data_IF_488191500080
#
_entry.id   IF_488191500080
#
_cell.length_a   1.000
_cell.length_b   1.000
_cell.length_c   1.000
_cell.angle_alpha   90.00
_cell.angle_beta   90.00
_cell.angle_gamma   90.00
#
_symmetry.space_group_name_H-M   'P 1'
#
loop_
_entity.id
_entity.type
_entity.pdbx_description
1 polymer ?
#
# COMPACT_ATOMS: atom_id res chain seq x y z
N UNK A 1 -19.96 -12.50 10.63
CA UNK A 1 -18.69 -12.19 10.72
C UNK A 1 -18.56 -11.49 9.26
N UNK A 2 -17.87 -10.11 9.43
CA UNK A 2 -18.04 -9.29 7.89
C UNK A 2 -16.97 -9.76 7.02
N UNK A 3 -16.23 -10.39 7.57
CA UNK A 3 -15.44 -11.57 6.25
C UNK A 3 -15.76 -12.44 5.28
N UNK A 4 -16.63 -12.81 5.42
CA UNK A 4 -17.57 -14.00 4.92
C UNK A 4 -18.17 -13.50 4.00
N UNK A 5 -18.53 -12.39 3.84
CA UNK A 5 -19.56 -11.67 2.89
C UNK A 5 -18.83 -10.61 1.99
N UNK A 6 -17.70 -10.53 2.24
CA UNK A 6 -16.56 -9.53 1.01
C UNK A 6 -15.99 -10.72 -0.39
N UNK A 7 -16.04 -10.28 -1.25
CA UNK A 7 -15.74 -10.86 -2.49
C UNK A 7 -14.27 -10.84 -2.99
N UNK A 8 -13.66 -9.68 -2.22
CA UNK A 8 -12.07 -9.93 -2.43
C UNK A 8 -11.83 -10.01 -0.87
N UNK A 9 -11.19 -11.18 -0.82
CA UNK A 9 -10.33 -10.98 1.26
C UNK A 9 -8.99 -10.59 0.68
N UNK A 10 -8.35 -10.16 1.90
CA UNK A 10 -7.20 -9.39 1.91
C UNK A 10 -6.09 -9.84 3.03
N UNK A 11 -5.02 -9.97 2.47
CA UNK A 11 -4.32 -10.76 3.20
C UNK A 11 -3.04 -9.69 3.71
N UNK A 12 -2.68 -9.20 4.95
CA UNK A 12 -1.86 -7.90 5.16
C UNK A 12 -0.38 -8.27 6.39
N UNK A 13 0.49 -7.96 5.40
CA UNK A 13 1.64 -7.88 6.09
C UNK A 13 2.31 -6.85 6.09
N UNK A 14 3.03 -6.47 8.02
CA UNK A 14 3.73 -5.03 8.74
C UNK A 14 5.33 -6.11 8.67
N UNK A 15 6.13 -4.74 8.16
CA UNK A 15 7.39 -4.93 8.54
C UNK A 15 8.17 -4.01 8.49
N UNK A 16 9.36 -3.66 8.65
CA UNK A 16 9.97 -2.56 8.53
C UNK A 16 11.01 -2.08 7.57
N UNK A 17 10.98 -3.15 6.30
CA UNK A 17 10.93 -2.86 4.79
C UNK A 17 10.15 -3.90 3.73
N UNK A 18 10.32 -3.74 2.81
CA UNK A 18 9.20 -4.09 1.52
C UNK A 18 9.43 -5.56 2.11
N UNK A 19 10.48 -6.46 2.13
CA UNK A 19 10.93 -8.02 2.28
C UNK A 19 10.48 -8.46 3.47
N UNK A 20 10.48 -7.65 4.56
CA UNK A 20 9.94 -7.97 5.77
C UNK A 20 8.35 -7.69 5.84
N UNK A 21 7.91 -7.12 5.12
CA UNK A 21 5.99 -7.10 4.78
C UNK A 21 5.75 -8.40 3.91
N UNK A 22 6.44 -8.61 2.81
CA UNK A 22 6.34 -9.50 1.71
C UNK A 22 6.43 -10.82 2.49
N UNK A 23 7.29 -10.91 3.43
CA UNK A 23 7.68 -12.37 4.01
C UNK A 23 5.96 -12.25 4.65
N UNK A 24 5.62 -11.65 5.49
CA UNK A 24 4.63 -11.74 6.62
C UNK A 24 3.20 -11.94 5.94
N UNK A 25 3.11 -11.06 4.55
CA UNK A 25 2.12 -11.09 3.85
C UNK A 25 2.01 -12.93 3.38
N UNK A 26 3.05 -13.67 2.93
CA UNK A 26 3.51 -14.85 2.17
C UNK A 26 3.24 -15.80 4.03
N UNK A 27 3.06 -15.43 4.88
CA UNK A 27 2.39 -16.42 6.15
C UNK A 27 1.51 -15.94 6.61
N UNK A 28 0.45 -14.75 6.62
CA UNK A 28 -0.99 -14.55 6.75
C UNK A 28 -1.52 -15.21 5.34
N UNK A 29 -1.13 -15.44 4.54
CA UNK A 29 -1.85 -16.40 3.00
C UNK A 29 -1.82 -17.69 3.71
N UNK A 30 -0.93 -18.28 4.20
CA UNK A 30 -1.37 -19.83 4.92
C UNK A 30 -2.63 -19.88 5.92
N UNK A 31 -2.63 -18.78 6.58
CA UNK A 31 -3.77 -18.55 7.69
C UNK A 31 -5.04 -18.61 7.11
N UNK A 32 -5.22 -18.01 5.78
CA UNK A 32 -6.16 -18.04 4.88
C UNK A 32 -8.15 -18.47 5.94
N UNK A 33 -8.54 -17.93 5.90
CA UNK A 33 -9.68 -18.64 6.57
C UNK A 33 -9.92 -18.86 7.90
N UNK A 34 -8.74 -18.60 9.05
CA UNK A 34 -8.77 -19.49 10.18
C UNK A 34 -8.83 -18.29 10.71
N UNK A 35 -8.42 -16.63 10.54
CA UNK A 35 -8.63 -15.66 11.49
C UNK A 35 -10.11 -14.88 10.60
N UNK A 36 -10.49 -14.26 11.89
CA UNK A 36 -10.96 -12.96 10.80
C UNK A 36 -10.45 -11.90 9.91
N UNK A 37 -9.53 -12.05 10.64
CA UNK A 37 -8.48 -10.58 9.58
C UNK A 37 -7.07 -11.47 9.38
N UNK A 38 -7.01 -11.52 8.32
CA UNK A 38 -5.65 -12.29 8.24
C UNK A 38 -3.96 -11.21 7.86
N UNK A 39 -3.66 -10.75 9.12
CA UNK A 39 -2.62 -9.99 9.71
C UNK A 39 -1.67 -10.55 10.14
N UNK A 40 -0.48 -10.39 9.59
CA UNK A 40 0.90 -10.69 9.80
C UNK A 40 1.78 -9.86 10.66
N UNK A 41 3.06 -9.61 11.65
CA UNK A 41 4.09 -8.96 11.66
C UNK A 41 5.61 -9.58 11.47
N UNK A 42 6.26 -9.40 10.84
CA UNK A 42 7.94 -9.94 10.60
C UNK A 42 8.20 -9.86 11.74
N UNK A 43 8.96 -10.88 12.54
CA UNK A 43 9.39 -10.99 13.40
C UNK A 43 11.16 -11.11 13.92
N UNK A 44 11.36 -11.71 11.95
CA UNK A 44 12.78 -12.13 12.03
C UNK A 44 13.87 -11.00 12.08
N UNK A 45 14.77 -11.48 11.85
CA UNK A 45 16.14 -10.77 11.51
C UNK A 45 15.59 -9.94 10.09
N UNK A 46 16.46 -8.53 10.39
CA UNK A 46 16.25 -7.52 9.33
C UNK A 46 16.60 -7.52 7.95
N UNK A 47 15.78 -7.64 7.50
CA UNK A 47 16.07 -7.89 5.74
C UNK A 47 15.41 -6.18 5.06
N UNK A 48 17.04 -6.57 4.08
CA UNK A 48 16.77 -4.82 3.55
C UNK A 48 16.24 -4.93 2.12
N UNK A 49 15.63 -3.37 2.06
CA UNK A 49 15.27 -4.03 0.49
C UNK A 49 16.36 -4.03 -0.62
N UNK A 50 16.00 -4.21 -1.96
CA UNK A 50 16.86 -4.30 -2.68
C UNK A 50 15.87 -3.37 -3.68
N UNK A 51 16.46 -2.25 -3.89
CA UNK A 51 15.66 -0.97 -5.24
C UNK A 51 17.06 -1.56 -6.29
N UNK A 52 16.12 -1.67 -7.14
CA UNK A 52 17.30 -2.30 -8.41
C UNK A 52 18.06 -0.93 -9.37
N UNK A 53 19.12 -0.69 -9.58
CA UNK A 53 19.69 0.36 -9.41
C UNK A 53 18.97 1.03 -10.62
N UNK A 54 18.12 0.35 -11.74
CA UNK A 54 17.62 1.17 -13.04
C UNK A 54 16.39 2.01 -12.44
N UNK A 55 16.00 1.74 -11.23
CA UNK A 55 15.16 2.50 -10.57
C UNK A 55 15.62 3.76 -10.01
N UNK A 56 16.87 3.53 -9.27
CA UNK A 56 17.77 4.98 -8.62
C UNK A 56 17.93 5.73 -10.35
N UNK A 57 17.92 5.34 -11.15
CA UNK A 57 18.26 5.96 -12.31
C UNK A 57 17.26 6.65 -12.90
N UNK A 58 16.26 6.22 -12.88
CA UNK A 58 14.59 6.63 -13.36
C UNK A 58 14.28 7.86 -12.48
N UNK A 59 14.69 8.01 -10.65
CA UNK A 59 14.21 8.78 -9.89
C UNK A 59 14.95 9.88 -10.26
N UNK A 60 16.40 10.10 -10.83
CA UNK A 60 17.45 11.29 -10.70
C UNK A 60 16.89 11.47 -12.10
N UNK A 61 16.82 10.78 -13.22
CA UNK A 61 15.86 11.17 -14.33
C UNK A 61 14.79 12.50 -14.30
N UNK A 62 13.61 11.33 -12.90
CA UNK A 62 12.30 12.16 -12.90
C UNK A 62 13.07 13.89 -12.13
N UNK A 63 13.26 13.88 -11.47
CA UNK A 63 14.25 15.02 -10.75
C UNK A 63 14.70 15.92 -11.67
N UNK A 64 15.92 15.68 -12.42
CA UNK A 64 16.52 16.72 -13.98
C UNK A 64 15.27 16.82 -14.46
N UNK A 65 14.23 15.86 -14.96
CA UNK A 65 13.42 16.46 -16.13
C UNK A 65 12.23 17.43 -14.95
N UNK A 66 12.13 17.25 -14.02
CA UNK A 66 11.30 18.33 -13.10
C UNK A 66 11.60 19.79 -12.93
N UNK A 67 12.82 19.74 -13.15
CA UNK A 67 13.99 21.41 -12.78
C UNK A 67 13.65 21.87 -13.76
N UNK A 68 12.96 21.40 -15.16
CA UNK A 68 13.24 21.61 -16.48
C UNK A 68 11.73 22.23 -17.14
N UNK A 69 10.91 21.62 -16.30
CA UNK A 69 9.22 22.04 -16.80
C UNK A 69 9.10 23.06 -15.63
N UNK A 70 7.83 23.75 -16.14
CA UNK A 70 6.52 24.32 -14.99
C UNK A 70 6.30 23.57 -14.36
N UNK A 71 5.74 24.50 -12.96
CA UNK A 71 4.98 24.20 -12.55
C UNK A 71 3.73 23.08 -12.97
N UNK A 72 2.81 24.03 -13.73
CA UNK A 72 1.79 22.98 -14.47
C UNK A 72 2.37 21.58 -15.33
N UNK A 73 3.42 21.75 -16.34
CA UNK A 73 4.06 20.56 -16.54
C UNK A 73 4.37 19.32 -15.26
N UNK A 74 4.84 19.78 -14.52
CA UNK A 74 5.49 18.99 -13.25
C UNK A 74 4.14 18.39 -12.85
N UNK A 75 3.03 19.10 -12.97
CA UNK A 75 1.67 18.39 -12.18
C UNK A 75 1.32 17.26 -13.68
N UNK A 76 1.15 17.97 -14.57
CA UNK A 76 0.87 17.05 -15.79
C UNK A 76 1.70 15.59 -15.74
N UNK A 77 3.14 15.60 -15.63
CA UNK A 77 3.74 14.65 -15.83
C UNK A 77 4.02 13.91 -14.60
N UNK A 78 3.61 14.31 -12.82
CA UNK A 78 3.32 13.77 -12.06
C UNK A 78 1.60 12.89 -12.29
N UNK A 79 0.72 13.45 -12.57
CA UNK A 79 -0.43 12.60 -13.10
C UNK A 79 -0.28 11.79 -13.89
N UNK A 80 0.42 11.60 -14.80
CA UNK A 80 0.01 10.98 -15.96
C UNK A 80 1.35 9.51 -15.59
N UNK A 81 2.14 10.22 -14.79
CA UNK A 81 3.95 9.07 -14.63
C UNK A 81 3.72 8.26 -13.32
N UNK A 82 3.38 9.21 -12.50
CA UNK A 82 3.40 8.52 -11.10
C UNK A 82 2.06 7.80 -10.22
N UNK A 83 0.74 7.69 -11.16
CA UNK A 83 -0.70 7.54 -10.88
C UNK A 83 -0.61 5.97 -11.07
N UNK A 84 -1.26 5.06 -10.75
CA UNK A 84 -2.05 3.96 -11.34
C UNK A 84 -3.27 4.33 -11.70
N UNK A 85 -3.40 4.04 -12.83
CA UNK A 85 -4.75 4.67 -13.55
C UNK A 85 -5.94 3.83 -13.21
N UNK A 86 -5.69 3.20 -12.19
CA UNK A 86 -6.99 2.38 -12.16
C UNK A 86 -7.67 2.74 -10.52
N UNK A 87 -6.37 3.13 -9.69
CA UNK A 87 -6.57 3.85 -8.38
C UNK A 87 -6.73 4.98 -8.26
N UNK A 88 -5.82 6.03 -9.45
CA UNK A 88 -4.71 7.18 -8.69
C UNK A 88 -4.59 7.32 -7.35
N UNK A 89 -3.95 5.98 -7.06
CA UNK A 89 -2.24 6.29 -6.11
C UNK A 89 -1.30 5.83 -6.88
N UNK A 90 -0.24 6.40 -6.07
CA UNK A 90 1.43 6.27 -6.80
C UNK A 90 1.09 4.50 -7.03
N UNK A 91 1.98 4.66 -8.16
CA UNK A 91 2.70 3.72 -8.52
C UNK A 91 3.80 3.74 -8.13
N UNK A 92 4.44 2.48 -8.63
CA UNK A 92 6.25 2.23 -7.92
C UNK A 92 6.90 3.53 -8.15
N UNK A 93 7.01 3.97 -9.34
CA UNK A 93 7.55 5.34 -9.36
C UNK A 93 7.35 6.15 -8.33
N UNK A 94 5.71 6.57 -8.34
CA UNK A 94 5.38 7.53 -7.36
C UNK A 94 5.86 7.16 -6.08
N UNK A 95 5.50 6.21 -5.50
CA UNK A 95 5.75 5.50 -4.47
C UNK A 95 7.06 5.76 -3.83
N UNK A 96 8.20 5.47 -4.80
CA UNK A 96 9.70 5.28 -4.25
C UNK A 96 9.85 6.85 -4.76
N UNK A 97 9.53 8.02 -5.30
CA UNK A 97 9.57 9.32 -5.02
C UNK A 97 8.93 9.92 -3.60
N UNK A 98 8.23 9.69 -2.91
CA UNK A 98 7.91 9.84 -1.89
C UNK A 98 8.06 9.45 -1.35
N UNK A 99 8.83 8.37 -1.16
CA UNK A 99 10.21 7.78 -0.17
C UNK A 99 10.84 8.78 0.09
N UNK A 100 11.75 8.71 -1.49
CA UNK A 100 12.94 10.01 -1.48
C UNK A 100 12.83 11.26 -0.94
N UNK A 101 11.73 11.62 -0.68
CA UNK A 101 11.37 13.10 -0.40
C UNK A 101 11.35 13.12 1.51
N UNK A 102 10.51 11.87 1.62
CA UNK A 102 10.46 12.07 2.92
C UNK A 102 12.03 11.78 4.05
N UNK A 103 13.12 10.86 3.04
CA UNK A 103 14.06 11.06 3.24
C UNK A 103 14.97 12.25 3.30
N UNK A 104 14.95 13.06 2.15
CA UNK A 104 15.16 14.27 2.19
C UNK A 104 14.98 15.49 3.67
N UNK A 105 13.74 15.34 3.74
CA UNK A 105 12.99 15.78 5.02
C UNK A 105 13.08 15.09 6.27
N UNK A 106 14.66 14.04 6.29
CA UNK A 106 14.57 13.54 7.50
C UNK A 106 14.12 12.44 8.33
N UNK A 107 13.08 11.81 7.17
CA UNK A 107 12.40 10.59 7.81
C UNK A 107 13.55 9.66 7.08
N UNK A 108 13.63 8.64 8.12
CA UNK A 108 14.70 7.68 7.97
C UNK A 108 13.96 6.26 8.16
N UNK A 109 13.20 6.12 9.10
CA UNK A 109 12.51 5.09 9.58
C UNK A 109 11.22 5.00 9.43
N UNK A 110 10.48 4.12 9.18
CA UNK A 110 9.28 3.80 9.09
C UNK A 110 8.61 2.23 8.97
N UNK A 111 7.41 1.68 8.77
CA UNK A 111 6.88 0.36 8.55
C UNK A 111 6.14 0.64 6.89
N UNK A 112 6.77 -0.87 6.72
CA UNK A 112 5.51 -0.89 5.98
C UNK A 112 4.36 -1.91 5.71
N UNK A 113 2.86 -1.77 5.14
CA UNK A 113 2.00 -2.44 5.27
C UNK A 113 1.77 -3.04 3.78
N UNK A 114 2.03 -4.06 3.89
CA UNK A 114 1.50 -4.83 2.46
C UNK A 114 0.32 -5.08 2.57
N UNK A 115 -1.04 -5.15 1.74
CA UNK A 115 -1.91 -5.73 1.66
C UNK A 115 -2.15 -5.90 0.04
N UNK A 116 -2.84 -7.42 0.16
CA UNK A 116 -2.38 -8.54 -1.36
C UNK A 116 -3.61 -9.12 -1.05
N UNK A 117 -4.42 -8.80 -2.52
CA UNK A 117 -6.01 -9.30 -2.76
C UNK A 117 -5.73 -10.55 -3.11
N UNK A 118 -6.62 -11.47 -2.48
CA UNK A 118 -6.17 -13.05 -2.71
C UNK A 118 -7.45 -13.42 -3.74
N UNK A 119 -6.81 -14.33 -4.17
CA UNK A 119 -7.81 -15.02 -5.46
C UNK A 119 -7.94 -14.07 -6.57
N UNK A 120 -7.27 -13.18 -7.17
CA UNK A 120 -7.37 -11.89 -7.80
C UNK A 120 -7.67 -12.90 -9.46
N UNK A 121 -7.23 -14.03 -9.51
CA UNK A 121 -7.04 -14.80 -10.88
C UNK A 121 -8.59 -15.23 -10.86
N UNK A 122 -9.43 -16.02 -10.22
CA UNK A 122 -10.19 -16.74 -9.79
C UNK A 122 -11.63 -15.86 -10.23
N UNK A 123 -11.43 -14.69 -9.22
CA UNK A 123 -12.44 -13.51 -9.01
C UNK A 123 -12.57 -12.90 -10.70
N UNK A 124 -11.75 -12.76 -11.21
CA UNK A 124 -11.31 -12.35 -12.65
C UNK A 124 -12.01 -13.32 -13.78
N UNK A 125 -11.52 -14.80 -13.51
CA UNK A 125 -12.81 -15.64 -14.52
C UNK A 125 -14.27 -15.55 -13.85
N UNK A 126 -14.28 -15.30 -12.98
CA UNK A 126 -16.18 -15.26 -12.31
C UNK A 126 -17.03 -13.84 -12.56
N UNK A 127 -15.85 -12.67 -12.62
CA UNK A 127 -16.83 -11.22 -12.86
C UNK A 127 -16.49 -10.63 -13.80
N UNK A 128 -15.42 -11.02 -14.28
CA UNK A 128 -14.80 -10.99 -15.91
C UNK A 128 -13.69 -9.35 -14.63
N UNK A 129 -12.88 -9.19 -15.76
CA UNK A 129 -11.66 -7.78 -15.21
C UNK A 129 -11.72 -6.61 -15.38
N UNK A 130 -13.12 -5.94 -16.23
CA UNK A 130 -13.60 -4.93 -15.78
C UNK A 130 -14.84 -4.60 -14.00
N UNK A 131 -15.21 -5.83 -13.96
CA UNK A 131 -15.99 -5.68 -12.23
C UNK A 131 -14.96 -5.52 -11.50
N UNK A 132 -13.45 -6.92 -11.70
CA UNK A 132 -12.68 -7.27 -10.52
C UNK A 132 -11.75 -5.50 -10.51
N UNK A 133 -11.70 -4.93 -11.55
CA UNK A 133 -11.21 -3.45 -11.91
C UNK A 133 -11.81 -2.31 -10.72
N UNK A 134 -13.27 -2.81 -10.59
CA UNK A 134 -13.85 -1.75 -10.02
C UNK A 134 -13.88 -1.92 -8.02
N UNK A 135 -13.62 -3.63 -7.90
CA UNK A 135 -13.10 -3.41 -6.74
C UNK A 135 -11.87 -3.39 -5.92
N UNK A 136 -10.66 -3.35 -7.10
CA UNK A 136 -9.46 -2.86 -7.03
C UNK A 136 -10.06 -1.47 -6.43
N UNK A 137 -10.23 -0.29 -7.46
CA UNK A 137 -10.48 0.84 -7.43
C UNK A 137 -11.03 1.41 -5.80
N UNK A 138 -12.49 0.47 -5.81
CA UNK A 138 -12.93 0.71 -4.26
C UNK A 138 -12.50 0.38 -3.37
N UNK A 139 -11.03 -0.64 -3.38
CA UNK A 139 -10.40 -0.67 -2.18
C UNK A 139 -9.05 0.55 -1.88
N UNK A 140 -8.39 1.03 -3.18
CA UNK A 140 -7.93 2.08 -3.00
C UNK A 140 -8.43 3.09 -2.85
N UNK A 141 -9.42 3.72 -2.93
CA UNK A 141 -10.14 5.06 -2.51
C UNK A 141 -9.94 4.67 -0.92
N UNK A 142 -11.20 3.13 -0.52
CA UNK A 142 -11.28 2.84 0.52
C UNK A 142 -10.24 3.42 1.49
N UNK A 143 -8.61 2.85 1.10
CA UNK A 143 -7.71 2.80 1.92
C UNK A 143 -7.32 4.37 2.01
N UNK A 144 -7.17 5.09 0.53
CA UNK A 144 -6.61 6.58 0.80
C UNK A 144 -7.81 7.01 2.13
N UNK A 145 -9.16 7.09 1.83
CA UNK A 145 -10.22 8.15 2.38
C UNK A 145 -9.67 8.09 4.17
N UNK A 146 -9.17 6.18 4.62
CA UNK A 146 -9.32 5.89 6.15
C UNK A 146 -8.25 5.67 6.54
N UNK A 147 -6.99 6.55 5.74
CA UNK A 147 -6.05 7.17 6.43
C UNK A 147 -5.98 7.49 7.47
N UNK A 148 -5.47 7.54 8.21
CA UNK A 148 -5.13 8.77 9.51
C UNK A 148 -4.37 8.95 9.89
N UNK A 149 -3.19 10.70 9.59
CA UNK A 149 -2.32 10.58 9.95
C UNK A 149 -1.99 10.46 11.19
N UNK A 150 -1.52 9.19 11.81
CA UNK A 150 -1.36 9.62 13.41
C UNK A 150 0.29 9.79 13.55
N UNK A 151 0.52 10.60 14.38
CA UNK A 151 1.88 11.12 14.53
C UNK A 151 2.78 9.78 15.04
N UNK A 152 3.11 8.79 15.21
CA UNK A 152 3.98 7.93 15.06
C UNK A 152 5.55 8.10 15.33
N UNK A 153 5.57 9.37 15.67
CA UNK A 153 6.86 9.70 15.54
C UNK A 153 7.13 10.57 16.78
N UNK A 154 7.73 10.65 17.67
CA UNK A 154 8.37 11.43 18.69
C UNK A 154 8.72 12.61 18.44
N UNK A 155 8.95 12.59 17.11
CA UNK A 155 9.56 14.00 16.95
C UNK A 155 8.18 15.27 16.52
N UNK A 156 8.25 16.33 16.38
CA UNK A 156 7.42 17.15 16.09
C UNK A 156 7.32 17.29 14.27
N UNK A 157 8.02 16.84 13.76
CA UNK A 157 8.22 16.20 12.55
C UNK A 157 6.65 15.85 12.25
N UNK A 158 5.76 16.49 11.48
CA UNK A 158 4.39 15.65 10.59
C UNK A 158 5.27 15.18 9.24
N UNK A 159 4.58 13.84 9.34
CA UNK A 159 4.84 12.78 8.03
C UNK A 159 3.69 12.53 7.75
N UNK A 160 3.65 12.12 6.57
CA UNK A 160 2.41 11.89 6.20
C UNK A 160 2.45 10.44 5.84
N UNK A 161 1.62 9.22 5.32
CA UNK A 161 1.71 8.30 5.26
C UNK A 161 1.85 8.02 3.38
N UNK A 162 2.38 7.59 2.77
CA UNK A 162 2.80 7.25 1.08
C UNK A 162 2.01 5.77 1.04
N UNK A 163 1.40 6.41 0.62
CA UNK A 163 0.43 5.09 -0.29
C UNK A 163 0.42 4.31 -2.01
N UNK A 164 0.66 3.50 -2.10
CA UNK A 164 1.05 3.30 -3.31
C UNK A 164 0.02 1.54 -3.93
N UNK A 165 0.12 1.44 -5.05
CA UNK A 165 -0.77 0.13 -6.02
C UNK A 165 0.30 -0.01 -7.10
N UNK A 166 -0.17 -1.73 -7.00
CA UNK A 166 0.94 -2.10 -8.31
C UNK A 166 2.26 -1.72 -8.28
N UNK A 167 3.20 -2.55 -7.21
CA UNK A 167 4.89 -2.91 -7.41
C UNK A 167 5.44 -3.88 -8.01
N UNK A 168 4.34 -4.80 -8.95
CA UNK A 168 4.92 -5.96 -9.84
C UNK A 168 4.72 -4.80 -11.72
N UNK A 169 5.28 -4.68 -12.59
CA UNK A 169 5.52 -3.84 -14.07
C UNK A 169 4.12 -4.69 -14.40
N UNK A 170 3.60 -5.88 -14.13
CA UNK A 170 2.79 -6.55 -14.82
C UNK A 170 1.97 -7.15 -14.33
N UNK A 171 1.18 -7.18 -12.93
CA UNK A 171 0.16 -7.46 -12.25
C UNK A 171 0.42 -6.89 -10.72
N UNK A 172 -1.38 -5.89 -11.06
CA UNK A 172 -0.91 -5.45 -9.23
C UNK A 172 -2.06 -6.05 -8.45
N UNK A 173 -2.07 -6.70 -7.91
CA UNK A 173 -3.11 -6.79 -6.58
C UNK A 173 -2.98 -6.56 -5.40
N UNK A 174 -1.81 -5.43 -4.93
CA UNK A 174 -1.07 -5.82 -3.93
C UNK A 174 -1.08 -3.80 -3.79
N UNK A 175 -1.45 -3.28 -2.72
CA UNK A 175 -1.29 -2.26 -2.14
C UNK A 175 -0.38 -2.19 -0.96
N UNK A 176 0.74 -0.71 -0.99
CA UNK A 176 1.45 -0.73 -0.23
C UNK A 176 1.35 0.49 0.51
N UNK A 177 1.70 0.20 1.70
CA UNK A 177 1.68 1.73 2.95
C UNK A 177 2.77 2.16 3.37
N UNK A 178 3.80 3.25 3.62
CA UNK A 178 4.32 3.38 4.56
C UNK A 178 4.14 4.18 5.30
N UNK A 179 4.08 3.82 6.57
CA UNK A 179 4.08 4.89 7.77
C UNK A 179 5.25 4.87 8.68
N UNK A 180 5.27 6.83 8.49
CA UNK A 180 6.94 7.04 9.53
C UNK A 180 6.28 6.92 10.98
N UNK A 181 7.58 6.46 11.40
CA UNK A 181 7.08 5.58 12.35
C UNK A 181 8.64 4.78 13.54
N UNK A 182 8.42 5.52 14.33
CA UNK A 182 10.01 4.74 14.90
C UNK A 182 9.64 3.04 15.49
N UNK A 183 10.52 2.61 14.76
CA UNK A 183 10.84 1.00 15.45
C UNK A 183 10.97 1.00 17.04
N UNK A 184 9.30 0.28 17.11
CA UNK A 184 9.43 -0.39 18.41
C UNK A 184 8.06 -1.01 19.21
N UNK A 185 7.99 -1.36 19.57
CA UNK A 185 6.37 -2.83 19.86
C UNK A 185 5.38 -1.94 19.99
N UNK A 186 4.85 -0.47 20.60
CA UNK A 186 4.34 -0.12 20.84
C UNK A 186 3.31 0.63 19.46
N UNK A 187 4.48 1.19 18.60
CA UNK A 187 4.22 1.13 16.87
C UNK A 187 3.32 0.18 16.22
N UNK A 188 3.95 -0.62 16.40
CA UNK A 188 3.62 -2.28 15.94
C UNK A 188 2.19 -2.71 16.25
N UNK A 189 1.64 -2.39 17.70
CA UNK A 189 0.67 -2.58 18.10
C UNK A 189 -0.61 -1.55 17.32
N UNK A 190 0.16 -0.59 17.45
CA UNK A 190 -0.96 0.32 16.71
C UNK A 190 -1.08 0.64 15.42
N UNK A 191 -0.05 -0.21 14.75
CA UNK A 191 -0.40 -0.72 12.77
C UNK A 191 -1.27 -1.58 12.93
N UNK A 192 -1.21 -2.77 13.69
CA UNK A 192 -2.21 -3.83 13.96
C UNK A 192 -3.50 -3.47 13.66
N UNK A 193 -3.94 -2.37 14.81
CA UNK A 193 -4.97 -1.94 15.03
C UNK A 193 -5.56 -1.28 13.67
N UNK A 194 -4.37 -0.31 12.87
CA UNK A 194 -4.74 0.22 11.80
C UNK A 194 -5.22 -0.70 10.67
N UNK A 195 -3.96 -1.52 10.44
CA UNK A 195 -4.39 -2.58 9.31
C UNK A 195 -5.67 -3.16 9.52
N UNK A 196 -6.35 -3.48 11.02
CA UNK A 196 -7.68 -4.55 11.40
C UNK A 196 -9.00 -2.95 10.73
N UNK A 197 -8.76 -1.61 11.05
CA UNK A 197 -9.64 -0.81 11.02
C UNK A 197 -9.60 -0.66 9.30
N UNK A 198 -8.92 -0.90 8.02
CA UNK A 198 -8.58 -0.53 7.37
C UNK A 198 -9.58 -2.01 6.24
N UNK A 199 -9.10 -2.68 7.12
CA UNK A 199 -9.87 -4.60 6.60
C UNK A 199 -11.46 -3.76 6.85
N UNK A 200 -11.64 -4.14 8.00
CA UNK A 200 -12.93 -3.58 7.88
C UNK A 200 -13.73 -3.07 7.33
N UNK A 201 -13.07 -1.64 7.12
CA UNK A 201 -14.03 -0.42 6.00
C UNK A 201 -13.51 -1.18 4.58
N UNK A 202 -12.62 -1.37 4.53
CA UNK A 202 -12.56 -2.43 2.97
C UNK A 202 -13.84 -3.59 2.92
N UNK A 203 -13.98 -3.84 3.40
CA UNK A 203 -14.91 -5.34 3.65
C UNK A 203 -16.79 -4.81 3.39
N UNK A 204 -16.68 -3.74 4.72
CA UNK A 204 -17.57 -2.69 4.66
C UNK A 204 -18.20 -2.78 3.10
N UNK A 205 -17.60 -2.20 2.94
CA UNK A 205 -17.51 -1.05 1.30
C UNK A 205 -17.50 -2.00 0.31
N UNK A 206 -17.21 -3.40 -0.04
CA UNK A 206 -17.44 -4.38 -0.65
C UNK A 206 -19.03 -4.86 -0.67
N UNK A 207 -19.24 -5.44 1.03
CA UNK A 207 -20.94 -5.60 0.78
C UNK A 207 -21.93 -4.61 0.38
N UNK A 208 -21.96 -3.74 0.91
CA UNK A 208 -22.22 -2.08 0.13
C UNK A 208 -22.48 -2.10 -1.17
N UNK A 209 -21.59 -2.24 -1.83
CA UNK A 209 -21.65 -2.49 -3.28
C UNK A 209 -22.27 -3.91 -3.74
N UNK A 210 -22.27 -4.78 -2.92
CA UNK A 210 -22.94 -6.19 -3.33
C UNK A 210 -24.61 -5.51 -3.37
N UNK A 211 -24.63 -5.08 -2.37
CA UNK A 211 -26.20 -5.00 -1.71
C UNK A 211 -26.38 -4.34 -3.15
N UNK A 212 -26.36 -3.27 -3.35
CA UNK A 212 -26.61 -2.24 -4.22
C UNK A 212 -26.84 -2.78 -6.31
N UNK A 213 -25.94 -3.44 -6.17
CA UNK A 213 -26.28 -4.34 -7.65
C UNK A 213 -27.11 -5.25 -7.97
#
# INVERSE_FOLDING_TARGET
>A
MITRDAIITVSCGIGRSFEEAARAVAEAKKEKGKNEFNIKVYRGKRLRSKIPESFKQRVQEYYKLAKELSDEQVKILQNFSLRDPVTGLLNKTGFVLQLEELKRNGITEGYYILFDLDDLHDWNSKLGYAEVDRYIELIGKTIKENLRHENLYSSSKRATDVVGHRLNESAGDEFLIFVPAEHNEKNVEKLKIMATRLLEKIYEKQIERKIKN
#
